data_IF_918133366367
#
_entry.id   IF_918133366367
#
_cell.length_a   1.000
_cell.length_b   1.000
_cell.length_c   1.000
_cell.angle_alpha   90.00
_cell.angle_beta   90.00
_cell.angle_gamma   90.00
#
_symmetry.space_group_name_H-M   'P 1'
#
loop_
_entity.id
_entity.type
_entity.pdbx_description
1 polymer ?
#
# COMPACT_ATOMS: atom_id res chain seq x y z
N UNK A 1 22.28 19.60 -79.80
CA UNK A 1 21.60 18.07 -79.66
C UNK A 1 22.55 18.16 -78.04
N UNK A 2 21.41 17.82 -77.51
CA UNK A 2 21.57 17.07 -76.36
C UNK A 2 22.66 16.74 -75.18
N UNK A 3 23.08 16.63 -73.90
CA UNK A 3 21.63 16.10 -73.11
C UNK A 3 22.96 16.32 -71.66
N UNK A 4 21.59 16.48 -71.09
CA UNK A 4 21.68 15.62 -69.38
C UNK A 4 22.88 15.65 -68.89
N UNK A 5 23.15 15.80 -67.29
CA UNK A 5 22.46 14.82 -65.91
C UNK A 5 23.03 15.81 -64.89
N UNK A 6 22.99 15.29 -63.09
CA UNK A 6 21.29 15.20 -62.51
C UNK A 6 22.03 15.33 -61.06
N UNK A 7 20.60 15.96 -60.58
CA UNK A 7 20.42 16.15 -59.35
C UNK A 7 20.17 15.07 -58.47
N UNK A 8 20.86 14.35 -57.19
CA UNK A 8 19.95 13.30 -56.54
C UNK A 8 20.27 13.65 -55.08
N UNK A 9 19.73 15.06 -54.73
CA UNK A 9 18.98 14.55 -52.74
C UNK A 9 18.00 13.82 -52.80
N UNK A 10 18.07 12.38 -52.07
CA UNK A 10 17.07 11.61 -51.64
C UNK A 10 15.92 12.30 -50.52
N UNK A 11 14.52 12.80 -50.72
CA UNK A 11 13.62 12.75 -50.15
C UNK A 11 12.95 11.56 -49.42
N UNK A 12 12.86 11.26 -48.11
CA UNK A 12 12.11 10.20 -47.57
C UNK A 12 10.95 10.62 -47.23
N UNK A 13 10.05 9.39 -47.70
CA UNK A 13 8.02 9.44 -47.95
C UNK A 13 7.79 10.38 -46.05
N UNK A 14 6.61 10.94 -46.77
CA UNK A 14 6.14 11.72 -45.44
C UNK A 14 5.06 10.17 -44.64
N UNK A 15 5.07 9.99 -42.90
CA UNK A 15 4.60 9.14 -42.42
C UNK A 15 2.56 9.02 -42.56
N UNK A 16 2.33 8.83 -42.69
CA UNK A 16 0.89 8.18 -42.46
C UNK A 16 0.20 8.68 -41.20
N UNK A 17 -0.06 9.71 -40.53
CA UNK A 17 -0.49 9.27 -39.39
C UNK A 17 -2.23 9.29 -39.63
N UNK A 18 -2.36 8.17 -38.51
CA UNK A 18 -3.66 7.29 -38.41
C UNK A 18 -4.57 7.99 -37.98
N UNK A 19 -5.42 8.11 -38.62
CA UNK A 19 -6.85 8.90 -37.91
C UNK A 19 -7.37 8.09 -36.96
N UNK A 20 -7.72 8.66 -35.77
CA UNK A 20 -8.78 8.13 -34.99
C UNK A 20 -10.02 8.02 -35.67
N UNK A 21 -10.89 6.79 -35.29
CA UNK A 21 -12.03 6.44 -35.53
C UNK A 21 -13.42 7.15 -35.34
N UNK A 22 -14.35 7.77 -36.23
CA UNK A 22 -15.10 8.70 -35.80
C UNK A 22 -16.37 8.12 -35.16
N UNK A 23 -16.33 7.12 -34.99
CA UNK A 23 -17.71 6.29 -34.51
C UNK A 23 -17.53 6.25 -32.96
N UNK A 24 -16.48 6.80 -32.17
CA UNK A 24 -17.11 7.04 -30.39
C UNK A 24 -17.57 8.20 -30.18
N UNK A 25 -18.64 8.02 -29.10
CA UNK A 25 -19.55 9.06 -28.93
C UNK A 25 -18.44 10.64 -28.87
N UNK A 26 -18.95 11.18 -28.91
CA UNK A 26 -18.60 12.70 -28.97
C UNK A 26 -18.59 13.28 -27.45
N UNK A 27 -17.44 13.62 -26.57
CA UNK A 27 -17.20 13.76 -25.79
C UNK A 27 -17.73 15.67 -25.61
N UNK A 28 -18.72 16.00 -25.02
CA UNK A 28 -20.19 17.31 -24.91
C UNK A 28 -19.03 17.72 -24.31
N UNK A 29 -18.05 17.48 -23.68
CA UNK A 29 -16.79 18.80 -22.92
C UNK A 29 -16.14 19.46 -24.06
N UNK A 30 -16.65 20.59 -24.67
CA UNK A 30 -15.64 21.66 -25.85
C UNK A 30 -14.51 22.13 -24.81
N UNK A 31 -13.75 21.46 -23.90
CA UNK A 31 -12.51 22.28 -23.96
C UNK A 31 -11.76 22.73 -24.68
N UNK A 32 -11.98 23.93 -25.26
CA UNK A 32 -11.16 24.51 -26.21
C UNK A 32 -10.10 25.07 -25.33
N UNK A 33 -8.36 24.35 -24.90
CA UNK A 33 -7.72 24.56 -24.77
C UNK A 33 -6.98 25.68 -25.22
N UNK A 34 -7.05 26.55 -25.58
CA UNK A 34 -5.84 27.55 -26.16
C UNK A 34 -5.02 28.03 -25.57
N UNK A 35 -4.97 27.67 -24.07
CA UNK A 35 -4.09 28.21 -23.27
C UNK A 35 -3.67 26.59 -22.04
N UNK A 36 -2.38 26.40 -21.94
CA UNK A 36 -2.06 25.07 -21.39
C UNK A 36 -2.49 25.62 -19.66
N UNK A 37 -3.58 25.75 -19.54
CA UNK A 37 -4.12 25.86 -17.50
C UNK A 37 -3.21 24.73 -16.83
N UNK A 38 -1.99 25.30 -15.93
CA UNK A 38 -1.35 24.88 -15.86
C UNK A 38 -1.82 24.26 -14.00
N UNK A 39 -2.82 24.89 -13.86
CA UNK A 39 -3.79 24.26 -12.68
C UNK A 39 -5.06 24.15 -12.99
N UNK A 40 -5.78 23.09 -12.39
CA UNK A 40 -7.44 22.70 -12.85
C UNK A 40 -7.60 21.73 -11.26
N UNK A 41 -9.09 21.81 -10.96
CA UNK A 41 -8.93 20.65 -10.33
C UNK A 41 -9.72 19.77 -10.91
N UNK A 42 -9.54 18.09 -10.30
CA UNK A 42 -10.10 17.19 -10.73
C UNK A 42 -11.19 17.22 -10.82
N UNK A 43 -12.75 18.00 -10.24
CA UNK A 43 -13.48 18.19 -10.72
C UNK A 43 -13.84 19.34 -11.73
N UNK A 44 -13.42 19.69 -12.56
CA UNK A 44 -13.20 20.66 -13.26
C UNK A 44 -12.15 19.38 -15.01
N UNK A 45 -11.97 18.25 -14.26
CA UNK A 45 -12.10 17.14 -15.26
C UNK A 45 -13.00 16.51 -16.00
N UNK A 46 -13.52 16.49 -17.60
CA UNK A 46 -14.51 15.56 -18.41
C UNK A 46 -14.53 14.49 -17.47
N UNK A 47 -15.45 13.86 -17.95
CA UNK A 47 -15.96 12.71 -16.44
C UNK A 47 -15.48 11.55 -17.05
N UNK A 48 -14.59 11.09 -18.24
CA UNK A 48 -14.20 10.57 -18.71
C UNK A 48 -13.25 10.10 -17.92
N UNK A 49 -12.17 11.31 -17.78
CA UNK A 49 -10.61 11.28 -17.01
C UNK A 49 -11.01 10.67 -15.88
N UNK A 50 -12.25 11.89 -15.33
CA UNK A 50 -12.52 11.06 -13.66
C UNK A 50 -12.84 9.71 -13.76
N UNK A 51 -13.36 8.95 -14.94
CA UNK A 51 -13.73 7.44 -14.68
C UNK A 51 -12.30 6.78 -14.30
N UNK A 52 -11.43 7.74 -15.69
CA UNK A 52 -10.27 6.60 -15.28
C UNK A 52 -9.41 6.69 -13.67
N UNK A 53 -9.70 7.49 -13.49
CA UNK A 53 -8.92 7.41 -12.03
C UNK A 53 -9.40 6.69 -11.30
N UNK A 54 -10.96 6.70 -11.10
CA UNK A 54 -12.16 5.52 -10.21
C UNK A 54 -11.15 4.63 -10.52
N UNK A 55 -11.72 4.13 -11.93
CA UNK A 55 -11.23 2.55 -12.48
C UNK A 55 -10.06 2.92 -11.91
N UNK A 56 -8.85 3.37 -11.89
CA UNK A 56 -7.45 2.86 -11.11
C UNK A 56 -7.42 3.23 -9.38
N UNK A 57 -8.32 3.64 -9.22
CA UNK A 57 -8.10 3.61 -7.66
C UNK A 57 -9.38 2.22 -7.19
N UNK A 58 -10.39 1.72 -7.83
CA UNK A 58 -10.81 0.41 -7.65
C UNK A 58 -11.08 -0.65 -8.50
N UNK A 59 -9.67 -0.45 -9.88
CA UNK A 59 -9.37 -1.50 -10.57
C UNK A 59 -9.23 -3.11 -10.25
N UNK A 60 -8.66 -3.00 -8.48
CA UNK A 60 -8.17 -4.37 -8.06
C UNK A 60 -8.69 -4.50 -7.08
N UNK A 61 -9.52 -5.48 -6.73
CA UNK A 61 -9.83 -6.68 -5.59
C UNK A 61 -8.81 -7.67 -5.21
N UNK A 62 -7.90 -7.42 -5.95
CA UNK A 62 -6.69 -7.90 -5.34
C UNK A 62 -5.78 -6.85 -5.04
N UNK A 63 -5.60 -6.74 -3.79
CA UNK A 63 -4.88 -6.38 -2.64
C UNK A 63 -2.97 -6.08 -3.08
N UNK A 64 -2.88 -5.07 -2.84
CA UNK A 64 -1.19 -4.53 -3.86
C UNK A 64 -0.13 -4.80 -2.73
N UNK A 65 0.77 -4.85 -2.87
CA UNK A 65 2.27 -4.66 -1.55
C UNK A 65 2.21 -3.42 -1.77
N UNK A 66 2.48 -3.27 -0.20
CA UNK A 66 2.32 -1.93 -0.17
C UNK A 66 4.00 -0.85 -0.46
N UNK A 67 4.99 -1.76 -1.23
CA UNK A 67 5.88 -1.55 -0.90
C UNK A 67 6.16 -1.15 -2.88
N UNK A 68 4.94 -1.35 -3.53
CA UNK A 68 4.52 -2.26 -5.19
C UNK A 68 3.62 -0.60 -5.25
N UNK A 69 2.96 -0.20 -4.40
CA UNK A 69 2.66 1.27 -4.99
C UNK A 69 2.63 2.26 -5.62
N UNK A 70 2.00 2.40 -6.77
CA UNK A 70 2.19 3.35 -8.02
C UNK A 70 1.52 4.16 -8.08
N UNK A 71 1.59 5.74 -8.17
CA UNK A 71 0.69 6.56 -9.02
C UNK A 71 0.84 6.26 -10.67
N UNK A 72 -0.17 6.71 -11.12
CA UNK A 72 -0.76 6.73 -12.54
C UNK A 72 0.30 8.06 -13.12
N UNK A 73 0.96 7.51 -14.05
CA UNK A 73 1.54 8.56 -14.87
C UNK A 73 0.98 9.67 -15.68
N UNK A 74 -0.60 9.41 -15.73
CA UNK A 74 -1.24 10.38 -16.12
C UNK A 74 -1.90 11.77 -15.65
N UNK A 75 -1.76 11.69 -14.08
CA UNK A 75 -1.64 12.59 -13.44
C UNK A 75 -0.75 13.59 -13.41
N UNK A 76 -0.56 14.46 -14.36
CA UNK A 76 0.36 15.46 -14.42
C UNK A 76 0.39 16.75 -13.86
N UNK A 77 -0.50 17.16 -13.55
CA UNK A 77 -1.24 18.53 -13.34
C UNK A 77 -0.82 18.62 -11.52
N UNK A 78 -0.30 18.96 -11.43
CA UNK A 78 -0.40 19.78 -9.82
C UNK A 78 -1.64 19.59 -9.11
N UNK A 79 -2.73 20.57 -9.23
CA UNK A 79 -4.25 20.19 -8.73
C UNK A 79 -5.19 18.91 -9.17
N UNK A 80 -4.58 18.55 -9.94
CA UNK A 80 -5.08 17.18 -10.01
C UNK A 80 -4.51 16.18 -9.08
N UNK A 81 -3.04 16.04 -8.75
CA UNK A 81 -2.57 15.32 -8.18
C UNK A 81 -3.29 15.52 -6.84
N UNK A 82 -2.88 16.82 -6.08
CA UNK A 82 -3.38 16.79 -5.04
C UNK A 82 -4.81 16.22 -4.64
N UNK A 83 -5.64 16.70 -5.41
CA UNK A 83 -6.91 16.34 -5.22
C UNK A 83 -7.31 14.74 -5.21
N UNK A 84 -6.93 14.49 -6.51
CA UNK A 84 -7.17 12.68 -6.66
C UNK A 84 -6.27 11.75 -5.29
N UNK A 85 -5.10 12.19 -4.82
CA UNK A 85 -4.33 11.47 -4.23
C UNK A 85 -5.32 10.80 -3.36
N UNK A 86 -5.83 11.15 -2.53
CA UNK A 86 -6.15 10.70 -1.41
C UNK A 86 -7.33 9.40 -1.99
N UNK A 87 -7.72 9.27 -2.46
CA UNK A 87 -8.86 8.61 -3.47
C UNK A 87 -7.83 7.40 -4.12
N UNK A 88 -6.64 7.22 -4.34
CA UNK A 88 -5.43 6.32 -4.98
C UNK A 88 -5.44 5.36 -3.47
N UNK A 89 -5.01 6.21 -2.03
CA UNK A 89 -4.58 5.52 -0.97
C UNK A 89 -5.53 4.66 -0.38
N UNK A 90 -7.31 5.76 -0.22
CA UNK A 90 -7.90 5.31 0.25
C UNK A 90 -8.88 4.21 -0.02
N UNK A 91 -8.39 3.75 -1.43
CA UNK A 91 -9.09 2.55 -2.06
C UNK A 91 -8.51 1.86 -2.13
N UNK A 92 -7.25 1.49 -2.84
CA UNK A 92 -6.41 0.81 -2.65
C UNK A 92 -6.27 -0.09 -1.52
N UNK A 93 -6.85 -1.84 -1.25
CA UNK A 93 -6.07 -2.27 -0.40
C UNK A 93 -4.72 -2.76 -0.73
N UNK A 94 -4.34 -2.99 0.15
CA UNK A 94 -2.73 -2.82 0.21
C UNK A 94 -2.48 -4.80 1.05
N UNK A 95 -1.33 -4.59 0.88
CA UNK A 95 -0.50 -6.00 1.81
C UNK A 95 0.28 -5.48 2.49
N UNK A 96 1.20 -5.58 3.87
CA UNK A 96 1.66 -5.59 4.42
C UNK A 96 2.54 -6.79 4.89
N UNK A 97 3.62 -6.76 4.07
CA UNK A 97 4.69 -8.23 4.94
C UNK A 97 5.17 -7.58 6.13
N UNK A 98 5.23 -8.65 7.21
CA UNK A 98 5.81 -8.20 8.05
C UNK A 98 6.62 -9.58 8.76
N UNK A 99 7.90 -9.41 9.15
CA UNK A 99 8.74 -10.39 9.69
C UNK A 99 8.33 -10.48 11.27
N UNK A 100 7.24 -11.63 11.48
CA UNK A 100 7.99 -12.13 13.51
C UNK A 100 8.71 -12.53 13.74
N UNK A 101 9.34 -12.44 15.21
CA UNK A 101 10.66 -13.33 15.84
C UNK A 101 10.36 -14.53 16.10
N UNK A 102 9.36 -15.33 15.58
CA UNK A 102 9.18 -16.80 15.48
C UNK A 102 9.54 -17.58 14.46
N UNK A 103 10.52 -18.18 14.74
CA UNK A 103 10.86 -19.17 13.77
C UNK A 103 10.42 -20.64 14.01
N UNK A 104 9.33 -20.99 13.19
CA UNK A 104 8.11 -21.72 12.92
C UNK A 104 9.00 -23.58 12.31
N UNK A 105 10.30 -23.54 11.79
CA UNK A 105 10.85 -24.37 11.63
C UNK A 105 11.86 -25.42 13.17
N UNK A 106 12.30 -24.17 13.57
CA UNK A 106 12.97 -24.60 14.62
C UNK A 106 12.18 -24.25 16.03
N UNK A 107 10.78 -23.67 15.80
CA UNK A 107 9.93 -23.48 16.74
C UNK A 107 10.46 -22.90 18.08
N UNK A 108 11.35 -22.19 18.13
CA UNK A 108 12.35 -20.93 18.59
C UNK A 108 11.86 -19.55 18.73
N UNK A 109 11.86 -18.52 19.35
CA UNK A 109 11.85 -17.27 19.04
C UNK A 109 13.17 -16.28 19.22
N UNK A 110 13.61 -15.59 18.52
CA UNK A 110 14.78 -14.74 18.34
C UNK A 110 14.34 -13.65 19.15
N UNK A 111 15.59 -13.84 19.98
CA UNK A 111 15.51 -12.16 21.01
C UNK A 111 16.78 -11.29 20.30
N UNK A 112 16.49 -9.64 21.32
CA UNK A 112 17.28 -8.86 20.57
C UNK A 112 18.60 -8.96 20.09
N UNK A 113 19.42 -10.33 20.84
CA UNK A 113 20.99 -10.34 20.26
C UNK A 113 21.03 -11.37 19.32
N UNK A 114 20.22 -11.92 18.56
CA UNK A 114 20.11 -12.40 16.97
C UNK A 114 19.99 -11.48 15.57
N UNK A 115 20.65 -11.95 15.36
CA UNK A 115 21.19 -11.20 13.59
C UNK A 115 19.51 -10.88 12.94
N UNK A 116 18.68 -11.52 13.30
CA UNK A 116 17.27 -11.61 12.30
C UNK A 116 16.10 -11.04 13.15
N UNK A 117 16.83 -10.67 14.75
CA UNK A 117 15.77 -9.60 15.58
C UNK A 117 15.47 -8.33 14.61
N UNK A 118 16.74 -7.72 14.10
CA UNK A 118 17.03 -6.06 13.47
C UNK A 118 15.67 -6.25 12.64
N UNK A 119 15.34 -7.19 11.56
CA UNK A 119 14.40 -7.15 10.55
C UNK A 119 12.62 -7.73 10.95
N UNK A 120 12.58 -8.05 12.13
CA UNK A 120 11.06 -8.35 13.09
C UNK A 120 10.67 -6.91 13.41
N UNK A 121 8.94 -7.03 12.54
CA UNK A 121 8.54 -5.66 12.71
C UNK A 121 8.41 -4.46 12.00
N UNK A 122 9.49 -4.99 11.20
CA UNK A 122 9.67 -3.48 9.64
C UNK A 122 8.57 -4.09 8.70
N UNK A 123 8.43 -2.89 8.40
CA UNK A 123 7.48 -2.91 7.06
C UNK A 123 8.49 -2.07 5.55
N UNK A 124 8.66 -2.47 4.46
CA UNK A 124 8.86 -1.90 3.60
C UNK A 124 8.32 -0.89 3.23
N UNK A 125 8.75 0.46 3.04
CA UNK A 125 7.72 1.32 2.81
C UNK A 125 7.96 1.86 1.12
N UNK A 126 7.03 1.87 0.24
CA UNK A 126 6.93 2.46 -1.22
C UNK A 126 8.01 3.50 -1.25
N UNK A 127 9.08 3.94 -2.30
CA UNK A 127 9.64 5.36 -2.48
C UNK A 127 8.53 6.50 -2.34
N UNK A 128 7.50 6.13 -2.98
CA UNK A 128 7.20 7.48 -2.78
C UNK A 128 6.41 8.15 -1.40
N UNK A 129 6.48 7.00 -0.29
CA UNK A 129 6.32 7.60 0.90
C UNK A 129 7.50 8.15 1.62
N UNK A 130 8.92 7.46 1.04
CA UNK A 130 10.03 7.99 1.81
C UNK A 130 10.55 8.97 1.12
N UNK A 131 10.49 9.48 -0.23
CA UNK A 131 10.88 10.58 -0.61
C UNK A 131 10.15 12.17 -0.16
N UNK A 132 9.26 11.95 0.53
CA UNK A 132 8.74 13.25 1.24
C UNK A 132 8.17 13.97 -0.18
N UNK A 133 7.58 13.37 -1.45
CA UNK A 133 7.04 13.89 -2.21
C UNK A 133 5.01 13.76 -2.10
N UNK A 134 4.65 13.23 -1.00
CA UNK A 134 3.64 13.43 -1.19
C UNK A 134 2.87 13.48 0.50
N UNK A 135 2.08 14.32 0.90
CA UNK A 135 2.05 14.61 2.36
C UNK A 135 1.59 13.77 2.92
N UNK A 136 1.76 13.36 4.58
CA UNK A 136 1.28 12.27 5.02
C UNK A 136 -0.08 12.51 4.98
N UNK A 137 -0.54 13.53 5.43
CA UNK A 137 -2.14 13.86 5.48
C UNK A 137 -2.79 13.10 3.93
N UNK A 138 -2.57 12.80 3.00
CA UNK A 138 -3.19 12.46 1.60
C UNK A 138 -2.93 10.99 1.60
N UNK A 139 -2.02 10.24 2.41
CA UNK A 139 -1.71 8.63 2.25
C UNK A 139 -2.40 7.89 3.27
N UNK A 140 -3.83 8.28 3.49
CA UNK A 140 -4.61 7.31 4.06
C UNK A 140 -5.02 6.07 3.40
N UNK A 141 -5.21 4.63 4.35
CA UNK A 141 -5.16 2.95 4.31
C UNK A 141 -6.74 3.33 4.50
N UNK A 142 -7.52 2.82 4.05
CA UNK A 142 -8.91 1.93 4.42
C UNK A 142 -8.62 0.13 4.82
N UNK A 143 -8.13 -0.32 3.64
CA UNK A 143 -7.99 -1.61 3.40
C UNK A 143 -6.69 -2.33 3.75
N UNK A 144 -6.30 -2.92 4.67
CA UNK A 144 -4.93 -3.42 4.75
C UNK A 144 -5.13 -4.29 5.75
N UNK A 145 -3.95 -5.46 4.92
CA UNK A 145 -3.59 -6.93 5.03
C UNK A 145 -2.42 -7.10 5.47
N UNK A 146 -1.89 -7.36 6.62
CA UNK A 146 -0.71 -7.90 7.27
C UNK A 146 -0.46 -9.18 7.02
N UNK A 147 0.25 -9.16 5.94
CA UNK A 147 0.82 -10.96 6.61
C UNK A 147 2.10 -11.19 7.30
N UNK A 148 1.70 -12.36 8.18
CA UNK A 148 3.19 -12.18 9.17
C UNK A 148 3.94 -13.35 8.58
N UNK A 149 5.30 -13.04 8.54
CA UNK A 149 5.67 -14.45 8.10
C UNK A 149 6.85 -14.76 9.11
N UNK A 150 7.29 -15.88 9.23
CA UNK A 150 8.40 -16.37 10.14
C UNK A 150 9.76 -15.91 9.38
N UNK A 151 10.52 -15.39 10.38
CA UNK A 151 11.77 -14.89 10.55
C UNK A 151 12.72 -15.64 9.93
N UNK A 152 12.68 -16.97 9.94
CA UNK A 152 13.80 -17.46 10.00
C UNK A 152 13.85 -18.66 8.27
N UNK A 153 12.79 -18.49 7.59
CA UNK A 153 12.52 -19.14 6.45
C UNK A 153 12.73 -18.15 5.16
N UNK A 154 13.23 -18.93 4.39
CA UNK A 154 14.03 -17.73 3.10
C UNK A 154 12.58 -17.13 1.74
N UNK A 155 11.65 -18.51 2.33
CA UNK A 155 10.35 -18.02 1.50
C UNK A 155 9.34 -17.82 2.28
N UNK A 156 10.27 -16.84 3.45
CA UNK A 156 8.71 -15.82 4.17
C UNK A 156 7.64 -16.66 4.36
N UNK A 157 7.65 -17.74 5.07
CA UNK A 157 6.36 -18.67 4.78
C UNK A 157 5.51 -17.93 5.91
N UNK A 158 4.23 -17.64 5.48
CA UNK A 158 3.15 -16.88 5.76
C UNK A 158 2.58 -17.90 7.19
N UNK A 159 2.53 -17.61 8.16
CA UNK A 159 2.44 -17.94 9.28
C UNK A 159 0.92 -17.39 10.33
N UNK A 160 0.72 -16.40 9.44
CA UNK A 160 -0.71 -15.48 10.24
C UNK A 160 -1.25 -14.48 9.10
N UNK A 161 -2.49 -14.08 8.88
CA UNK A 161 -2.76 -13.09 8.53
C UNK A 161 -3.93 -12.28 8.78
N UNK A 162 -3.95 -10.64 9.34
CA UNK A 162 -4.56 -10.02 9.50
C UNK A 162 -5.28 -8.91 8.81
N UNK A 163 -6.42 -8.86 9.05
CA UNK A 163 -7.28 -8.01 7.66
C UNK A 163 -7.77 -7.03 8.80
N UNK A 164 -7.67 -5.08 8.50
CA UNK A 164 -8.18 -4.48 8.67
C UNK A 164 -8.68 -3.53 7.55
N UNK A 165 -9.90 -3.29 8.05
CA UNK A 165 -10.91 -2.36 7.59
C UNK A 165 -11.32 -1.19 8.40
N UNK A 166 -11.23 -0.02 7.66
CA UNK A 166 -12.13 1.23 7.71
C UNK A 166 -12.91 1.60 6.88
N UNK A 167 -13.90 2.41 8.11
CA UNK A 167 -15.13 2.19 7.32
C UNK A 167 -16.27 2.09 8.23
N UNK A 168 -16.05 1.23 9.16
CA UNK A 168 -17.21 0.64 10.31
C UNK A 168 -17.49 2.27 11.29
N UNK A 169 -19.04 2.17 11.36
CA UNK A 169 -19.65 3.67 11.93
C UNK A 169 -20.07 2.57 13.42
N UNK A 170 -19.13 3.28 14.59
CA UNK A 170 -19.80 3.03 16.15
C UNK A 170 -20.07 4.33 16.64
N UNK A 171 -21.24 4.77 17.10
CA UNK A 171 -21.45 6.21 17.70
C UNK A 171 -21.43 7.25 16.70
N UNK A 172 -21.77 6.87 15.17
CA UNK A 172 -21.19 7.72 14.43
C UNK A 172 -20.18 8.69 13.97
N UNK A 173 -19.07 7.59 14.66
CA UNK A 173 -17.57 8.09 14.42
C UNK A 173 -16.60 6.86 13.55
N UNK A 174 -16.51 7.36 12.60
CA UNK A 174 -15.36 6.08 11.96
C UNK A 174 -14.12 5.36 12.90
N UNK A 175 -14.23 3.88 12.65
CA UNK A 175 -13.43 3.21 13.41
C UNK A 175 -12.30 2.17 12.46
N UNK A 176 -11.67 2.03 12.56
CA UNK A 176 -10.94 1.08 11.96
C UNK A 176 -11.37 -0.34 12.83
N UNK A 177 -11.58 -1.66 12.34
CA UNK A 177 -12.03 -2.84 13.13
C UNK A 177 -10.86 -3.75 12.51
N UNK A 178 -10.40 -5.32 13.00
CA UNK A 178 -10.02 -6.54 12.69
C UNK A 178 -11.54 -6.75 11.68
N UNK A 179 -11.00 -6.93 10.63
CA UNK A 179 -12.33 -8.25 10.33
C UNK A 179 -11.92 -9.39 9.82
N UNK A 180 -10.43 -9.93 9.98
CA UNK A 180 -10.16 -11.15 9.61
C UNK A 180 -9.27 -11.30 10.51
N UNK A 181 -8.92 -12.52 11.08
CA UNK A 181 -7.57 -12.99 11.98
C UNK A 181 -7.56 -15.06 11.64
N UNK A 182 -6.41 -14.51 10.42
CA UNK A 182 -6.38 -16.61 10.26
C UNK A 182 -4.48 -16.92 10.68
N UNK A 183 -4.63 -17.72 11.57
CA UNK A 183 -3.76 -18.65 11.60
C UNK A 183 -3.35 -18.97 10.11
N UNK A 184 -2.49 -19.26 9.92
CA UNK A 184 -2.23 -20.15 8.06
C UNK A 184 -1.84 -21.67 8.72
N UNK A 185 -2.76 -23.19 8.20
CA UNK A 185 -2.85 -24.08 8.76
C UNK A 185 -0.75 -24.48 8.40
N UNK A 186 -0.23 -25.21 9.35
CA UNK A 186 0.96 -25.37 9.37
C UNK A 186 1.59 -25.38 10.57
N UNK A 187 2.85 -25.46 11.06
CA UNK A 187 3.34 -25.65 12.30
C UNK A 187 3.48 -25.03 13.40
N UNK A 188 2.88 -23.29 12.66
CA UNK A 188 3.12 -22.42 13.85
C UNK A 188 1.53 -22.73 14.01
N UNK A 189 0.85 -23.40 13.95
CA UNK A 189 -0.89 -23.71 14.83
C UNK A 189 -0.71 -24.83 15.66
N UNK A 190 0.32 -25.66 15.46
CA UNK A 190 0.25 -26.93 15.74
C UNK A 190 1.25 -26.89 16.71
N UNK A 191 2.06 -25.69 17.30
CA UNK A 191 2.67 -25.28 18.67
C UNK A 191 2.08 -24.50 19.16
N UNK A 192 1.37 -24.95 20.67
CA UNK A 192 0.50 -24.14 21.80
C UNK A 192 1.52 -22.51 21.86
N UNK A 193 2.67 -22.66 21.94
CA UNK A 193 3.41 -21.49 22.52
C UNK A 193 3.28 -21.02 21.09
N UNK A 194 3.56 -21.13 19.84
CA UNK A 194 3.78 -20.12 18.77
C UNK A 194 2.45 -19.49 18.87
N UNK A 195 1.06 -20.34 18.93
CA UNK A 195 -0.21 -20.33 18.82
C UNK A 195 -0.67 -18.82 19.64
N UNK A 196 -0.30 -19.07 20.71
CA UNK A 196 -0.77 -18.38 21.88
C UNK A 196 0.14 -16.96 21.88
N UNK A 197 1.43 -16.92 21.49
CA UNK A 197 1.81 -15.52 21.03
C UNK A 197 1.38 -15.53 20.15
N UNK A 198 1.00 -15.41 19.14
CA UNK A 198 0.24 -14.77 17.78
C UNK A 198 -1.02 -14.25 18.22
N UNK A 199 -1.89 -15.12 18.63
CA UNK A 199 -3.20 -15.02 19.42
C UNK A 199 -3.26 -13.47 20.12
N UNK A 200 -2.09 -13.49 21.31
CA UNK A 200 -1.83 -12.23 21.97
C UNK A 200 -1.19 -10.85 21.19
N UNK A 201 -0.48 -11.25 20.05
CA UNK A 201 -0.32 -10.42 18.89
C UNK A 201 -1.47 -9.76 18.22
N UNK A 202 -2.94 -10.46 17.87
CA UNK A 202 -3.89 -10.13 17.63
C UNK A 202 -4.21 -9.00 18.36
N UNK A 203 -4.42 -9.97 19.39
CA UNK A 203 -5.65 -8.51 20.66
C UNK A 203 -4.67 -7.09 20.78
N UNK A 204 -3.53 -7.18 20.69
CA UNK A 204 -2.41 -5.90 21.18
C UNK A 204 -2.74 -5.29 19.87
N UNK A 205 -2.93 -5.68 18.26
CA UNK A 205 -3.66 -5.07 17.19
C UNK A 205 -5.01 -4.57 17.32
N UNK A 206 -5.76 -5.07 18.01
CA UNK A 206 -6.97 -4.61 18.25
C UNK A 206 -7.15 -3.86 19.42
N UNK A 207 -6.45 -3.66 20.42
CA UNK A 207 -6.21 -2.48 21.20
C UNK A 207 -5.43 -1.17 20.70
N UNK A 208 -4.54 -1.59 19.77
CA UNK A 208 -3.84 -0.04 19.18
C UNK A 208 -4.77 0.57 17.87
N UNK A 209 -5.37 -0.29 17.48
CA UNK A 209 -6.56 -0.20 16.21
C UNK A 209 -7.74 0.96 17.05
N UNK A 210 -8.33 0.28 17.95
CA UNK A 210 -8.95 1.34 19.07
C UNK A 210 -8.21 2.81 19.65
N UNK A 211 -7.20 2.54 20.07
CA UNK A 211 -6.21 3.93 19.97
C UNK A 211 -6.23 4.69 18.95
N UNK A 212 -5.76 4.15 17.72
CA UNK A 212 -5.61 4.96 16.49
C UNK A 212 -7.15 5.34 15.86
N UNK A 213 -8.07 4.44 16.24
CA UNK A 213 -9.39 4.89 15.97
C UNK A 213 -9.82 6.15 16.65
N UNK A 214 -9.63 6.10 17.16
CA UNK A 214 -9.80 7.40 18.53
C UNK A 214 -9.04 9.14 18.31
N UNK A 215 -8.46 8.52 17.37
CA UNK A 215 -7.51 10.31 16.86
C UNK A 215 -8.61 11.00 16.36
N UNK A 216 -8.31 12.47 16.22
CA UNK A 216 -8.94 13.47 15.59
C UNK A 216 -8.84 12.91 14.43
N UNK A 217 -10.22 13.45 13.45
CA UNK A 217 -10.12 13.52 11.97
C UNK A 217 -9.69 11.86 11.56
N UNK A 218 -10.03 10.96 12.27
CA UNK A 218 -9.83 9.49 11.53
C UNK A 218 -10.71 9.73 10.67
N UNK A 219 -9.80 9.06 9.26
CA UNK A 219 -10.62 8.55 7.95
C UNK A 219 -10.00 7.48 7.27
N UNK A 220 -8.77 6.89 8.01
CA UNK A 220 -8.10 5.69 7.21
C UNK A 220 -6.54 5.76 8.37
N UNK A 221 -5.67 5.12 8.03
CA UNK A 221 -4.56 4.51 8.76
C UNK A 221 -3.79 5.56 7.91
N UNK A 222 -2.94 6.22 9.04
CA UNK A 222 -1.38 6.62 8.56
C UNK A 222 -0.35 5.32 8.58
N UNK A 223 0.55 5.84 7.60
CA UNK A 223 2.03 5.03 7.02
C UNK A 223 2.38 5.27 8.76
N UNK A 224 2.16 5.62 9.62
CA UNK A 224 2.73 6.26 11.41
C UNK A 224 1.79 5.15 11.59
N UNK A 225 0.97 4.76 11.53
CA UNK A 225 -0.10 3.59 12.03
C UNK A 225 0.23 2.15 11.93
N UNK A 226 0.20 2.23 10.47
CA UNK A 226 0.90 0.72 9.60
C UNK A 226 2.24 0.23 10.09
N UNK A 227 3.40 1.11 10.53
CA UNK A 227 4.57 1.04 11.23
C UNK A 227 3.98 0.38 12.74
N UNK A 228 3.37 1.53 13.21
CA UNK A 228 2.88 0.88 14.57
C UNK A 228 2.61 -0.37 14.78
N UNK A 229 1.44 -0.67 14.37
CA UNK A 229 0.68 -2.16 13.96
C UNK A 229 1.70 -3.15 13.66
N UNK A 230 2.65 -2.97 12.85
CA UNK A 230 3.76 -3.42 12.51
C UNK A 230 4.34 -4.37 13.24
N UNK A 231 5.00 -3.04 13.96
CA UNK A 231 6.29 -3.25 15.68
C UNK A 231 4.89 -4.58 16.40
N UNK A 232 4.08 -4.39 16.47
CA UNK A 232 3.49 -5.65 17.66
C UNK A 232 3.74 -7.46 17.25
N UNK A 233 4.22 -7.14 15.46
CA UNK A 233 3.95 -8.74 15.44
C UNK A 233 5.38 -9.28 16.31
N UNK A 234 6.11 -8.39 16.51
CA UNK A 234 7.60 -8.83 17.30
C UNK A 234 6.94 -9.01 18.75
N UNK A 235 7.36 -10.60 19.42
CA UNK A 235 7.15 -11.13 20.53
C UNK A 235 8.16 -10.23 21.15
N UNK A 236 7.75 -9.72 22.08
CA UNK A 236 9.06 -8.57 23.32
C UNK A 236 8.80 -9.37 24.87
N UNK A 237 7.24 -10.51 25.17
CA UNK A 237 6.88 -10.62 26.65
C UNK A 237 8.03 -11.44 27.44
N UNK A 238 9.32 -11.58 26.67
CA UNK A 238 10.04 -12.74 27.91
C UNK A 238 11.57 -11.93 27.94
N UNK A 239 11.64 -10.90 27.20
CA UNK A 239 13.21 -9.92 27.23
C UNK A 239 12.79 -9.06 28.31
N UNK A 240 11.42 -8.78 29.29
CA UNK A 240 11.66 -8.01 30.06
C UNK A 240 11.27 -8.85 31.75
N UNK A 241 11.32 -10.29 31.23
CA UNK A 241 11.51 -11.43 32.76
C UNK A 241 12.81 -12.40 32.81
N UNK A 242 13.91 -11.90 31.49
CA UNK A 242 14.88 -13.29 31.96
C UNK A 242 15.97 -12.20 32.79
N UNK A 243 16.28 -11.23 32.99
CA UNK A 243 16.80 -10.30 33.79
C UNK A 243 17.17 -10.80 34.63
N UNK A 244 16.37 -11.29 35.68
CA UNK A 244 16.42 -12.18 36.99
C UNK A 244 17.07 -13.56 37.02
N UNK A 245 17.06 -14.09 36.38
CA UNK A 245 17.57 -15.66 36.78
C UNK A 245 18.78 -16.11 35.98
N UNK A 246 19.63 -15.48 36.14
CA UNK A 246 21.42 -15.65 36.48
C UNK A 246 22.36 -15.32 37.57
N UNK A 247 21.97 -16.09 38.87
CA UNK A 247 23.78 -16.26 39.38
C UNK A 247 22.86 -17.76 40.04
N UNK A 248 23.31 -18.76 40.13
CA UNK A 248 23.85 -19.59 40.54
C UNK A 248 24.97 -19.43 41.38
#
# INVERSE_FOLDING_TARGET
MANTRSRAQRQAPPSKKRKLNPSAPASTHNMRTRTRAKIFRFTDLPAEIRHLVYEKAYAADAPTPLETIRLPQSIKVPGIFSEALSFFFENTPIVVDVRSNWCVRYRHRHHAGHERWSTTGKITLPKLATTGTIPDEVMRFREVVFEVTCCCCDISKVIARVKVKVGHFDGGVQTAQLVETDLVPGPAQSNEKIRNSLEMMFDNVRKTLEVVSRQEGFNGMKLADLQRLARLFRDTFKDENEHDEEDD
#
